data_IF_892209911847
#
_entry.id   IF_892209911847
#
_cell.length_a   1.000
_cell.length_b   1.000
_cell.length_c   1.000
_cell.angle_alpha   90.00
_cell.angle_beta   90.00
_cell.angle_gamma   90.00
#
_symmetry.space_group_name_H-M   'P 1'
#
loop_
_entity.id
_entity.type
_entity.pdbx_description
1 polymer ?
#
# COMPACT_ATOMS: atom_id res chain seq x y z
N UNK A 1 13.72 14.78 -0.66
CA UNK A 1 12.69 14.01 -0.44
C UNK A 1 12.19 12.99 -1.81
N UNK A 2 11.98 11.90 -1.68
CA UNK A 2 11.76 11.14 -2.89
C UNK A 2 10.53 10.61 -2.52
N UNK A 3 9.88 10.27 -3.84
CA UNK A 3 8.87 9.04 -4.08
C UNK A 3 8.73 8.05 -4.43
N UNK A 4 8.93 6.93 -4.15
CA UNK A 4 9.70 5.85 -4.71
C UNK A 4 8.23 5.17 -4.65
N UNK A 5 8.14 4.84 -6.05
CA UNK A 5 6.35 3.47 -6.75
C UNK A 5 6.76 2.63 -6.13
N UNK A 6 5.77 2.25 -5.01
CA UNK A 6 6.00 0.94 -4.29
C UNK A 6 5.09 -0.15 -4.69
N UNK A 7 3.94 0.02 -5.31
CA UNK A 7 2.78 -0.95 -5.72
C UNK A 7 1.82 -0.63 -6.55
N UNK A 8 1.05 -1.49 -6.98
CA UNK A 8 -0.31 -1.40 -7.87
C UNK A 8 -1.37 -1.75 -7.16
N UNK A 9 -2.57 -0.85 -6.35
CA UNK A 9 -3.74 -2.04 -6.22
C UNK A 9 -4.55 -1.86 -6.87
N UNK A 10 -4.65 -3.16 -7.06
CA UNK A 10 -6.22 -3.90 -7.98
C UNK A 10 -7.27 -4.43 -7.71
N UNK A 11 -8.70 -3.86 -7.71
CA UNK A 11 -9.82 -3.94 -7.39
C UNK A 11 -10.16 -5.34 -7.92
N UNK A 12 -10.37 -6.26 -7.25
CA UNK A 12 -11.52 -7.71 -7.66
C UNK A 12 -12.38 -8.10 -7.15
N UNK A 13 -13.22 -8.77 -8.19
CA UNK A 13 -14.58 -8.97 -7.58
C UNK A 13 -14.39 -10.33 -6.68
N UNK A 14 -13.29 -10.81 -6.66
CA UNK A 14 -13.75 -12.20 -5.85
C UNK A 14 -11.84 -12.51 -5.70
N UNK A 15 -12.00 -12.09 -4.41
CA UNK A 15 -9.87 -12.06 -3.63
C UNK A 15 -9.74 -13.85 -3.85
N UNK A 16 -10.19 -14.87 -3.68
CA UNK A 16 -9.40 -15.88 -3.80
C UNK A 16 -9.03 -16.18 -5.38
N UNK A 17 -9.79 -16.57 -5.95
CA UNK A 17 -10.16 -16.05 -7.03
C UNK A 17 -9.12 -15.90 -8.04
N UNK A 18 -8.82 -14.47 -7.36
CA UNK A 18 -7.83 -13.52 -8.14
C UNK A 18 -6.04 -13.93 -7.82
N UNK A 19 -6.22 -14.73 -6.34
CA UNK A 19 -4.99 -14.91 -5.68
C UNK A 19 -4.58 -16.21 -6.24
N UNK A 20 -5.90 -16.79 -6.83
CA UNK A 20 -5.22 -18.27 -7.02
C UNK A 20 -4.90 -18.44 -8.78
N UNK A 21 -5.24 -17.28 -9.08
CA UNK A 21 -4.76 -17.06 -10.47
C UNK A 21 -3.22 -16.31 -10.72
N UNK A 22 -3.43 -15.36 -9.68
CA UNK A 22 -1.80 -15.01 -9.65
C UNK A 22 -0.54 -15.60 -9.45
N UNK A 23 -0.82 -16.06 -8.24
CA UNK A 23 0.18 -17.07 -7.79
C UNK A 23 0.09 -18.54 -8.35
N UNK A 24 -0.38 -19.10 -8.73
CA UNK A 24 -0.92 -20.66 -9.56
C UNK A 24 -0.17 -20.40 -11.04
N UNK A 25 -1.17 -19.26 -11.73
CA UNK A 25 -0.41 -19.15 -12.97
C UNK A 25 0.45 -18.12 -13.41
N UNK A 26 0.31 -17.31 -12.77
CA UNK A 26 1.53 -15.91 -13.16
C UNK A 26 2.68 -16.15 -12.11
N UNK A 27 2.63 -17.64 -11.09
CA UNK A 27 3.98 -17.48 -10.24
C UNK A 27 4.19 -16.58 -9.73
N UNK A 28 3.52 -15.52 -9.20
CA UNK A 28 3.68 -14.56 -7.87
C UNK A 28 3.49 -15.04 -6.55
N UNK A 29 3.68 -15.02 -5.34
CA UNK A 29 4.17 -14.88 -4.32
C UNK A 29 2.98 -14.40 -3.29
N UNK A 30 2.31 -14.85 -2.39
CA UNK A 30 1.30 -14.46 -1.68
C UNK A 30 2.15 -14.10 -0.40
N UNK A 31 2.21 -12.99 0.12
CA UNK A 31 3.28 -12.30 1.22
C UNK A 31 1.96 -12.25 2.80
N UNK A 32 0.77 -11.41 2.47
CA UNK A 32 0.18 -11.24 3.30
C UNK A 32 -1.28 -10.79 2.67
N UNK A 33 -2.50 -11.13 3.69
CA UNK A 33 -3.82 -11.23 3.37
C UNK A 33 -4.27 -10.54 4.85
N UNK A 34 -4.72 -9.44 4.64
CA UNK A 34 -5.43 -8.48 5.56
C UNK A 34 -6.96 -8.09 5.39
N UNK A 35 -7.98 -8.90 6.26
CA UNK A 35 -9.34 -8.08 6.42
C UNK A 35 -8.96 -6.51 7.16
N UNK A 36 -10.05 -5.55 6.74
CA UNK A 36 -10.16 -4.60 7.07
C UNK A 36 -11.21 -4.30 7.25
N UNK A 37 -12.43 -4.94 8.18
CA UNK A 37 -13.46 -4.71 8.99
C UNK A 37 -14.06 -3.51 8.86
N UNK A 38 -13.51 -2.41 8.85
CA UNK A 38 -14.00 -0.87 8.54
C UNK A 38 -14.64 -0.35 7.67
N UNK A 39 -13.51 -1.06 6.23
CA UNK A 39 -14.12 -0.48 5.38
C UNK A 39 -14.90 -1.88 4.40
N UNK A 40 -14.92 -2.67 5.16
CA UNK A 40 -15.87 -3.86 4.59
C UNK A 40 -14.86 -4.77 3.70
N UNK A 41 -13.79 -4.76 3.56
CA UNK A 41 -12.92 -5.29 2.61
C UNK A 41 -11.84 -6.03 2.80
N UNK A 42 -11.31 -6.58 2.03
CA UNK A 42 -10.15 -7.48 2.52
C UNK A 42 -8.79 -7.37 1.42
N UNK A 43 -7.48 -7.09 1.62
CA UNK A 43 -6.90 -6.66 0.56
C UNK A 43 -5.60 -8.05 0.62
N UNK A 44 -4.47 -8.44 -0.38
CA UNK A 44 -3.25 -9.89 -0.43
C UNK A 44 -2.38 -8.79 -1.45
N UNK A 45 -1.07 -8.57 -0.56
CA UNK A 45 0.05 -8.51 -1.51
C UNK A 45 0.82 -9.46 -1.70
N UNK A 46 0.96 -9.50 -3.04
CA UNK A 46 1.77 -10.12 -3.64
C UNK A 46 3.26 -10.13 -4.18
N UNK A 47 3.91 -10.41 -4.39
CA UNK A 47 5.34 -10.07 -5.17
C UNK A 47 5.51 -10.86 -6.23
N UNK A 48 6.44 -10.38 -7.43
CA UNK A 48 6.72 -10.80 -8.45
C UNK A 48 7.67 -12.22 -8.17
N UNK A 49 7.78 -12.80 -8.73
CA UNK A 49 8.69 -14.08 -8.52
C UNK A 49 10.50 -13.69 -8.82
N UNK A 50 10.25 -12.89 -9.31
CA UNK A 50 11.81 -11.85 -9.67
C UNK A 50 12.20 -11.07 -8.34
N UNK A 51 10.91 -10.76 -7.08
CA UNK A 51 10.78 -10.26 -6.03
C UNK A 51 11.00 -8.38 -6.00
N UNK A 52 10.88 -8.15 -7.38
CA UNK A 52 11.03 -6.79 -7.90
C UNK A 52 9.56 -5.54 -7.79
N UNK A 53 8.71 -6.89 -8.36
CA UNK A 53 7.11 -5.45 -8.64
C UNK A 53 6.03 -6.00 -7.29
N UNK A 54 5.43 -5.31 -6.57
CA UNK A 54 4.25 -5.41 -5.89
C UNK A 54 2.95 -5.48 -6.19
N UNK A 55 1.86 -6.31 -6.59
CA UNK A 55 0.54 -5.73 -6.51
C UNK A 55 -0.16 -6.14 -5.54
N UNK A 56 -0.83 -5.20 -4.67
CA UNK A 56 -1.69 -5.46 -3.96
C UNK A 56 -3.35 -5.74 -4.72
N UNK A 57 -3.95 -6.56 -4.15
CA UNK A 57 -5.70 -6.79 -4.80
C UNK A 57 -6.28 -6.74 -3.73
N UNK A 58 -7.33 -5.99 -3.83
CA UNK A 58 -8.39 -5.11 -3.13
C UNK A 58 -9.66 -6.40 -3.53
N UNK A 59 -10.46 -6.46 -2.30
CA UNK A 59 -11.75 -6.90 -2.75
C UNK A 59 -12.51 -5.53 -1.25
N UNK A 60 -13.90 -5.44 -2.22
CA UNK A 60 -15.01 -4.77 -1.12
C UNK A 60 -15.83 -5.46 -1.19
N UNK A 61 -16.96 -5.45 -0.13
CA UNK A 61 -18.28 -5.87 -0.45
C UNK A 61 -19.43 -4.80 -0.91
N UNK A 62 -20.46 -4.73 -1.35
CA UNK A 62 -21.01 -3.95 -2.46
C UNK A 62 -21.40 -2.95 -1.32
N UNK A 63 -21.87 -2.93 -0.26
CA UNK A 63 -22.11 -1.86 0.87
C UNK A 63 -20.98 -1.25 1.38
N UNK A 64 -19.52 -1.09 1.08
CA UNK A 64 -18.34 -1.04 1.77
C UNK A 64 -18.72 0.79 1.81
N UNK A 65 -18.26 1.29 2.82
CA UNK A 65 -18.54 2.68 2.60
C UNK A 65 -17.49 3.85 1.86
N UNK A 66 -16.20 3.10 1.31
CA UNK A 66 -15.39 3.46 0.59
C UNK A 66 -15.19 2.78 -0.64
N UNK A 67 -15.85 1.51 -1.31
CA UNK A 67 -16.01 1.45 -2.37
C UNK A 67 -17.47 1.07 -2.55
N UNK A 68 -18.35 1.87 -3.55
CA UNK A 68 -19.09 0.68 -3.87
C UNK A 68 -19.50 -0.65 -4.47
N UNK A 69 -21.00 -1.26 -5.22
CA UNK A 69 -20.46 -2.00 -6.14
C UNK A 69 -19.59 -2.29 -7.31
N UNK A 70 -18.67 -3.39 -7.37
CA UNK A 70 -17.49 -3.49 -8.64
C UNK A 70 -18.28 -3.46 -9.86
N UNK A 71 -17.58 -2.34 -10.61
CA UNK A 71 -18.09 -2.11 -11.83
C UNK A 71 -16.71 -2.19 -12.84
N UNK A 72 -17.15 -2.80 -14.47
CA UNK A 72 -15.89 -2.90 -15.11
C UNK A 72 -15.56 -1.83 -15.59
N UNK A 73 -14.15 -1.42 -15.51
CA UNK A 73 -13.24 -0.25 -15.38
C UNK A 73 -12.97 0.53 -14.30
N UNK A 74 -13.43 0.05 -12.86
CA UNK A 74 -12.85 0.17 -11.70
C UNK A 74 -11.66 -0.66 -10.99
N UNK A 75 -10.91 -1.71 -11.84
CA UNK A 75 -9.86 -2.07 -11.91
C UNK A 75 -8.66 -1.98 -11.20
N UNK A 76 -7.91 -0.85 -11.55
CA UNK A 76 -7.13 0.30 -10.68
C UNK A 76 -7.81 0.49 -9.47
N UNK A 77 -7.22 0.65 -8.26
CA UNK A 77 -8.03 1.28 -7.17
C UNK A 77 -7.22 2.39 -6.67
N UNK A 78 -5.59 2.09 -6.45
CA UNK A 78 -4.66 2.74 -6.11
C UNK A 78 -3.48 2.91 -6.91
N UNK A 79 -2.30 3.46 -6.39
CA UNK A 79 -0.64 3.75 -6.43
C UNK A 79 -0.45 3.35 -4.77
N UNK A 80 0.40 2.79 -5.02
CA UNK A 80 1.47 3.06 -3.57
C UNK A 80 2.82 3.60 -3.92
N UNK A 81 3.01 4.92 -2.82
CA UNK A 81 4.39 5.61 -3.12
C UNK A 81 5.11 5.40 -1.53
N UNK A 82 5.81 4.94 -1.32
CA UNK A 82 7.05 5.08 -0.32
C UNK A 82 8.06 6.20 -0.24
N UNK A 83 7.83 7.33 0.92
CA UNK A 83 8.41 8.42 1.32
C UNK A 83 9.25 8.31 2.31
N UNK A 84 10.56 8.61 2.19
CA UNK A 84 11.39 8.79 3.21
C UNK A 84 11.21 9.98 4.43
N UNK A 85 10.60 11.31 3.91
CA UNK A 85 9.84 12.05 4.88
C UNK A 85 8.70 12.82 4.78
N UNK A 86 7.69 11.82 5.38
CA UNK A 86 6.15 11.66 5.23
C UNK A 86 5.84 13.19 5.15
N UNK A 87 6.24 13.74 6.44
CA UNK A 87 5.25 15.11 6.97
C UNK A 87 5.91 16.44 5.71
N UNK A 88 7.34 16.11 4.94
CA UNK A 88 7.27 16.84 4.01
C UNK A 88 6.49 16.63 2.38
N UNK A 89 6.69 14.95 2.59
CA UNK A 89 5.67 14.60 1.20
C UNK A 89 3.95 15.22 1.25
N UNK A 90 3.47 15.47 2.60
CA UNK A 90 1.95 15.73 2.43
C UNK A 90 2.26 17.16 2.26
N UNK A 91 3.11 17.72 3.20
CA UNK A 91 3.44 19.20 2.26
C UNK A 91 3.50 19.55 1.33
N UNK A 92 3.95 18.89 0.42
CA UNK A 92 4.12 18.78 -1.35
C UNK A 92 3.00 18.70 -1.74
N UNK A 93 2.24 17.76 -1.30
CA UNK A 93 0.91 17.54 -2.12
C UNK A 93 -0.04 18.23 -1.55
N UNK A 94 -0.29 19.37 -0.63
CA UNK A 94 -1.03 19.88 -0.20
C UNK A 94 -1.13 21.82 -0.81
N UNK A 95 0.41 21.63 -1.33
CA UNK A 95 0.83 23.05 -2.00
C UNK A 95 0.60 22.65 -3.50
N UNK A 96 0.69 21.72 -3.94
CA UNK A 96 0.61 21.38 -5.23
C UNK A 96 -1.03 20.92 -5.66
N UNK A 97 -2.11 21.13 -4.65
CA UNK A 97 -3.70 21.08 -4.71
C UNK A 97 -4.35 19.90 -4.15
N UNK A 98 -3.27 19.04 -3.89
CA UNK A 98 -3.85 17.53 -3.42
C UNK A 98 -3.96 17.27 -1.48
N UNK A 99 -4.72 17.74 -1.18
CA UNK A 99 -4.42 17.60 -0.05
C UNK A 99 -5.10 16.35 0.54
N UNK A 100 -4.30 15.59 1.23
CA UNK A 100 -4.78 14.66 2.04
C UNK A 100 -6.30 14.14 2.46
N UNK A 101 -7.15 13.31 1.34
CA UNK A 101 -8.63 13.05 1.81
C UNK A 101 -9.03 12.15 2.92
N UNK A 102 -7.92 11.00 2.87
CA UNK A 102 -8.19 9.89 4.41
C UNK A 102 -6.94 10.26 4.76
N UNK A 103 -6.77 10.32 6.23
CA UNK A 103 -5.04 10.39 6.96
C UNK A 103 -4.83 11.71 7.11
N UNK A 104 -3.76 12.09 7.69
CA UNK A 104 -2.67 11.18 8.09
C UNK A 104 -3.40 9.79 9.20
N UNK A 105 -2.29 8.04 8.85
CA UNK A 105 -2.92 7.83 9.86
C UNK A 105 -1.40 7.37 10.40
N UNK A 106 -2.01 6.68 11.50
CA UNK A 106 -0.13 5.98 12.03
C UNK A 106 -0.75 4.53 12.66
N UNK A 107 -0.01 3.34 11.65
CA UNK A 107 -0.34 2.08 12.00
C UNK A 107 1.05 1.33 12.68
N UNK A 108 1.59 1.23 13.90
CA UNK A 108 2.76 1.07 14.52
C UNK A 108 3.98 1.96 13.60
N UNK A 109 5.08 1.39 12.92
CA UNK A 109 5.57 1.95 12.17
C UNK A 109 5.58 2.43 10.79
N UNK A 110 4.19 2.04 10.05
CA UNK A 110 3.55 2.80 8.98
C UNK A 110 3.05 3.88 9.47
N UNK A 111 3.39 5.05 8.47
CA UNK A 111 2.91 6.51 8.37
C UNK A 111 1.54 6.38 6.94
N UNK A 112 0.96 6.50 7.16
CA UNK A 112 -0.32 6.39 5.97
C UNK A 112 -0.78 7.58 5.26
N UNK A 113 -1.13 8.16 4.12
CA UNK A 113 -2.22 9.08 3.86
C UNK A 113 -3.03 8.86 2.54
N UNK A 114 -3.96 8.54 2.15
CA UNK A 114 -4.42 8.60 0.98
C UNK A 114 -5.03 9.86 0.47
N UNK A 115 -4.48 10.09 -1.05
CA UNK A 115 -4.84 11.29 -1.77
C UNK A 115 -5.43 10.97 -3.03
N UNK A 116 -6.39 12.24 -3.14
CA UNK A 116 -6.91 11.99 -4.81
C UNK A 116 -5.92 12.55 -5.79
N UNK A 117 -5.40 12.61 -6.90
CA UNK A 117 -4.76 13.16 -7.51
C UNK A 117 -5.15 13.63 -8.91
N UNK A 118 -4.82 14.04 -9.81
CA UNK A 118 -4.97 14.31 -11.07
C UNK A 118 -5.72 13.38 -11.84
N UNK A 119 -6.96 13.26 -12.26
CA UNK A 119 -8.07 12.67 -12.67
C UNK A 119 -8.23 11.61 -11.66
N UNK A 120 -8.83 12.01 -10.92
CA UNK A 120 -9.85 11.29 -9.43
C UNK A 120 -8.77 9.94 -9.12
N UNK A 121 -7.02 9.53 -10.16
CA UNK A 121 -6.27 8.32 -9.40
C UNK A 121 -6.02 8.57 -7.70
N UNK A 122 -5.98 7.73 -7.13
CA UNK A 122 -6.28 7.22 -5.61
C UNK A 122 -4.21 6.93 -5.25
N UNK A 123 -3.79 7.97 -4.29
CA UNK A 123 -2.64 7.43 -3.87
C UNK A 123 -2.70 6.83 -2.46
N UNK A 124 -2.01 5.86 -2.37
CA UNK A 124 -1.39 5.25 -0.98
C UNK A 124 0.07 6.06 -0.57
N UNK A 125 0.23 7.25 0.03
CA UNK A 125 1.56 7.53 -0.08
C UNK A 125 1.71 7.32 1.55
N UNK A 126 2.93 6.38 1.81
CA UNK A 126 3.27 6.15 3.22
C UNK A 126 4.97 5.83 3.47
N UNK A 127 4.85 5.90 4.79
CA UNK A 127 6.46 5.77 5.35
C UNK A 127 6.70 4.29 6.15
N UNK A 128 7.62 4.18 5.96
CA UNK A 128 7.66 2.53 6.83
C UNK A 128 9.13 3.03 8.03
N UNK A 129 8.81 3.61 9.47
CA UNK A 129 10.10 4.19 10.04
C UNK A 129 10.41 2.42 10.18
N UNK A 130 12.39 2.20 9.51
CA UNK A 130 13.30 1.18 10.08
C UNK A 130 13.45 1.50 11.50
N UNK A 131 13.66 -0.04 12.71
CA UNK A 131 14.51 0.14 13.15
C UNK A 131 15.90 1.14 13.32
N UNK A 132 16.44 2.07 14.54
CA UNK A 132 17.59 2.17 14.14
C UNK A 132 18.52 0.42 14.51
N UNK A 133 19.35 -0.07 13.95
CA UNK A 133 19.85 -0.44 13.59
C UNK A 133 20.82 -1.03 14.93
N UNK A 134 20.83 -2.04 15.99
CA UNK A 134 21.63 -2.32 16.86
C UNK A 134 22.95 -1.89 16.38
N UNK A 135 23.62 -0.82 16.42
CA UNK A 135 25.41 -1.41 16.67
C UNK A 135 25.72 -2.25 17.47
N UNK A 136 26.13 -3.96 16.94
CA UNK A 136 26.98 -4.16 17.83
C UNK A 136 28.35 -3.79 18.52
N UNK A 137 28.00 -3.14 19.39
CA UNK A 137 28.74 -2.62 19.99
C UNK A 137 29.97 -3.88 20.49
N UNK A 138 31.06 -3.65 19.85
CA UNK A 138 32.08 -4.58 19.89
C UNK A 138 32.80 -4.49 20.88
N UNK A 139 32.92 -5.22 21.83
CA UNK A 139 33.66 -4.84 23.27
C UNK A 139 34.49 -6.16 22.83
N UNK A 140 35.62 -4.42 22.93
CA UNK A 140 37.09 -4.91 22.89
C UNK A 140 37.54 -5.80 24.12
N UNK A 141 37.65 -6.91 23.99
CA UNK A 141 38.31 -7.96 24.90
C UNK A 141 39.98 -7.49 25.27
N UNK A 142 39.94 -6.77 26.46
CA UNK A 142 41.22 -6.25 27.24
C UNK A 142 41.59 -7.14 27.57
N UNK A 143 42.67 -7.23 27.24
CA UNK A 143 43.67 -8.37 27.93
C UNK A 143 44.90 -7.24 28.70
#
# INVERSE_FOLDING_TARGET
MRFDFGYTGVRVRDLNRAIDFFTKVLGMKLRTRIRMRKNKGEFANLVSEDGKHWLELNWYADDSPVAGPFKEGDELDHLGFEVDDFDRAIERLKDSGYPPRMGPFKYGRWSVAFVQVVDGIWLDVYHISRKPRKQHSKKKADR
#
